data_IF_935558462564
#
_entry.id   IF_935558462564
#
_cell.length_a   1.000
_cell.length_b   1.000
_cell.length_c   1.000
_cell.angle_alpha   90.00
_cell.angle_beta   90.00
_cell.angle_gamma   90.00
#
_symmetry.space_group_name_H-M   'P 1'
#
loop_
_entity.id
_entity.type
_entity.pdbx_description
1 polymer ?
#
# COMPACT_ATOMS: atom_id res chain seq x y z
N UNK A 1 -10.34 -4.15 2.53
CA UNK A 1 -9.37 -4.70 2.60
C UNK A 1 -8.72 -5.06 3.99
N UNK A 2 -8.52 -6.31 4.52
CA UNK A 2 -8.19 -7.01 6.03
C UNK A 2 -7.01 -6.20 6.49
N UNK A 3 -6.42 -5.98 7.42
CA UNK A 3 -4.53 -5.40 7.93
C UNK A 3 -4.00 -6.81 8.04
N UNK A 4 -4.75 -8.24 7.39
CA UNK A 4 -3.87 -9.44 7.45
C UNK A 4 -3.44 -9.32 5.66
N UNK A 5 -4.24 -8.60 4.70
CA UNK A 5 -3.79 -8.61 3.69
C UNK A 5 -2.51 -7.91 3.49
N UNK A 6 -2.67 -6.90 4.12
CA UNK A 6 -1.39 -5.32 4.01
C UNK A 6 0.04 -6.55 4.77
N UNK A 7 -0.10 -7.03 5.38
CA UNK A 7 1.15 -7.80 6.41
C UNK A 7 1.92 -9.21 5.14
N UNK A 8 0.97 -9.80 4.98
CA UNK A 8 1.63 -10.60 3.95
C UNK A 8 1.91 -9.92 2.52
N UNK A 9 1.44 -9.33 1.78
CA UNK A 9 1.97 -8.70 1.02
C UNK A 9 2.98 -7.59 1.24
N UNK A 10 3.30 -7.09 2.21
CA UNK A 10 4.42 -6.28 2.53
C UNK A 10 5.46 -7.10 2.70
N UNK A 11 5.22 -8.26 3.36
CA UNK A 11 6.28 -9.65 3.86
C UNK A 11 7.03 -10.25 2.26
N UNK A 12 6.01 -10.55 1.11
CA UNK A 12 5.79 -11.35 -0.26
C UNK A 12 7.14 -9.43 -1.09
N UNK A 13 6.36 -8.36 -0.79
CA UNK A 13 6.79 -7.63 -1.42
C UNK A 13 8.58 -7.20 -1.37
N UNK A 14 8.62 -7.54 -0.02
CA UNK A 14 10.26 -7.47 0.69
C UNK A 14 11.24 -8.49 0.53
N UNK A 15 10.22 -9.59 0.14
CA UNK A 15 11.29 -10.69 -0.35
C UNK A 15 11.46 -10.70 -1.55
N UNK A 16 10.45 -10.62 -2.40
CA UNK A 16 10.41 -9.72 -3.65
C UNK A 16 12.14 -9.00 -4.17
N UNK A 17 11.80 -7.51 -3.12
CA UNK A 17 12.58 -6.62 -3.36
C UNK A 17 14.19 -7.20 -3.13
N UNK A 18 13.98 -8.22 -1.78
CA UNK A 18 15.71 -8.52 -1.33
C UNK A 18 16.14 -9.39 -2.21
N UNK A 19 15.39 -9.93 -2.97
CA UNK A 19 15.50 -11.04 -4.16
C UNK A 19 16.02 -10.38 -5.01
N UNK A 20 15.77 -8.91 -5.68
CA UNK A 20 15.91 -8.31 -7.09
C UNK A 20 16.93 -7.15 -6.58
N UNK A 21 16.92 -7.27 -5.69
CA UNK A 21 18.22 -6.36 -4.83
C UNK A 21 19.52 -7.25 -5.05
N UNK A 22 18.96 -8.18 -4.82
CA UNK A 22 20.58 -9.79 -5.02
C UNK A 22 20.77 -9.64 -6.36
N UNK A 23 19.38 -9.97 -7.61
CA UNK A 23 19.86 -10.49 -8.78
C UNK A 23 20.49 -9.24 -9.40
N UNK A 24 19.80 -7.77 -9.42
CA UNK A 24 20.24 -6.54 -9.84
C UNK A 24 21.68 -6.61 -9.79
N UNK A 25 21.90 -6.66 -8.53
CA UNK A 25 23.63 -7.06 -8.32
C UNK A 25 24.32 -8.15 -8.28
N UNK A 26 24.06 -9.03 -8.89
CA UNK A 26 24.50 -10.18 -9.90
C UNK A 26 24.72 -10.02 -10.66
N UNK A 27 23.59 -10.17 -11.98
CA UNK A 27 23.52 -10.01 -13.49
C UNK A 27 23.90 -8.36 -13.90
N UNK A 28 23.88 -7.24 -12.80
CA UNK A 28 24.02 -5.77 -13.29
C UNK A 28 25.68 -5.50 -12.79
N UNK A 29 26.42 -5.72 -11.88
CA UNK A 29 27.60 -5.55 -11.53
C UNK A 29 28.94 -6.41 -12.70
N UNK A 30 28.39 -7.32 -13.50
CA UNK A 30 29.38 -7.45 -14.13
C UNK A 30 28.61 -7.85 -15.25
N UNK A 31 28.52 -7.08 -16.12
CA UNK A 31 28.85 -7.13 -17.91
C UNK A 31 29.70 -7.57 -18.68
N UNK A 32 31.01 -6.97 -17.71
CA UNK A 32 32.10 -7.36 -18.37
C UNK A 32 32.83 -8.57 -17.70
N UNK A 33 32.33 -9.78 -17.64
CA UNK A 33 33.37 -10.65 -17.29
C UNK A 33 32.53 -12.01 -17.80
N UNK A 34 31.85 -11.37 -18.83
CA UNK A 34 31.42 -12.84 -19.91
C UNK A 34 32.23 -11.44 -21.17
N UNK A 35 33.37 -11.46 -21.39
CA UNK A 35 34.33 -10.98 -22.14
C UNK A 35 34.33 -11.90 -23.47
N UNK A 36 34.63 -11.72 -24.34
CA UNK A 36 34.18 -12.27 -26.31
C UNK A 36 34.87 -13.96 -25.73
N UNK A 37 35.73 -13.99 -24.97
CA UNK A 37 36.55 -15.60 -25.04
C UNK A 37 35.73 -16.38 -23.79
N UNK A 38 34.63 -15.77 -23.02
CA UNK A 38 34.01 -16.69 -22.19
C UNK A 38 32.62 -17.69 -22.56
N UNK A 39 32.31 -16.94 -23.73
CA UNK A 39 31.06 -17.51 -24.28
C UNK A 39 31.85 -18.00 -25.68
N UNK A 40 32.56 -18.53 -26.06
CA UNK A 40 33.07 -19.20 -26.82
C UNK A 40 33.37 -20.42 -26.52
N UNK A 41 32.03 -21.25 -27.14
CA UNK A 41 32.41 -22.99 -27.18
C UNK A 41 31.87 -23.63 -25.96
N UNK A 42 32.23 -23.29 -24.75
CA UNK A 42 31.78 -24.47 -23.93
C UNK A 42 30.64 -24.00 -22.84
N UNK A 43 30.89 -22.31 -22.23
CA UNK A 43 30.05 -22.11 -21.41
C UNK A 43 28.77 -21.71 -21.04
N UNK A 44 28.17 -21.28 -22.72
CA UNK A 44 26.99 -20.97 -22.95
C UNK A 44 25.79 -21.78 -22.89
N UNK A 45 25.67 -22.96 -22.56
CA UNK A 45 25.02 -24.18 -21.85
C UNK A 45 24.75 -24.26 -20.49
N UNK A 46 26.35 -23.90 -19.70
CA UNK A 46 26.22 -23.25 -18.67
C UNK A 46 25.23 -22.05 -18.06
N UNK A 47 25.58 -20.96 -18.89
CA UNK A 47 24.72 -20.34 -18.68
C UNK A 47 23.33 -20.26 -18.80
N UNK A 48 22.93 -20.88 -19.74
CA UNK A 48 21.66 -21.52 -20.06
C UNK A 48 20.79 -22.41 -19.04
N UNK A 49 21.71 -23.14 -18.13
CA UNK A 49 21.31 -24.22 -16.90
C UNK A 49 20.85 -23.01 -16.08
N UNK A 50 22.37 -22.16 -15.52
CA UNK A 50 21.96 -20.98 -14.81
C UNK A 50 20.73 -20.18 -14.97
N UNK A 51 20.58 -19.84 -16.08
CA UNK A 51 19.36 -19.16 -16.67
C UNK A 51 18.34 -19.95 -16.33
N UNK A 52 17.87 -20.93 -16.30
CA UNK A 52 16.54 -22.19 -16.42
C UNK A 52 16.43 -22.01 -14.76
N UNK A 53 17.65 -22.43 -14.37
CA UNK A 53 17.23 -22.47 -12.75
C UNK A 53 17.33 -21.40 -11.97
N UNK A 54 17.89 -20.03 -12.31
CA UNK A 54 17.27 -18.63 -11.89
C UNK A 54 15.59 -18.57 -12.09
N UNK A 55 14.89 -18.91 -13.30
CA UNK A 55 13.38 -18.78 -14.15
C UNK A 55 12.61 -19.35 -13.23
N UNK A 56 13.21 -20.76 -12.81
CA UNK A 56 12.18 -22.11 -12.31
C UNK A 56 12.88 -21.67 -10.61
N UNK A 57 14.08 -21.19 -10.19
CA UNK A 57 13.86 -21.10 -8.66
C UNK A 57 12.64 -20.07 -7.83
N UNK A 58 11.57 -19.28 -8.23
CA UNK A 58 11.25 -18.41 -7.98
C UNK A 58 9.76 -19.54 -7.59
N UNK A 59 9.67 -19.82 -5.78
CA UNK A 59 8.45 -20.42 -5.64
C UNK A 59 7.89 -19.34 -5.21
N UNK A 60 6.26 -19.53 -6.31
CA UNK A 60 5.55 -18.46 -6.41
C UNK A 60 4.03 -19.17 -6.69
N UNK A 61 3.98 -20.29 -5.89
CA UNK A 61 3.00 -21.71 -5.58
C UNK A 61 2.27 -20.61 -4.41
N UNK A 62 2.38 -19.94 -3.38
CA UNK A 62 1.44 -19.72 -2.66
C UNK A 62 1.21 -18.54 -2.63
N UNK A 63 1.09 -17.32 -3.90
CA UNK A 63 0.95 -16.34 -4.89
C UNK A 63 -0.37 -16.53 -5.31
N UNK A 64 0.19 -18.09 -6.42
CA UNK A 64 -0.99 -18.18 -7.71
C UNK A 64 -1.80 -18.96 -6.62
N UNK A 65 -2.04 -19.69 -5.75
CA UNK A 65 -2.72 -20.54 -5.30
C UNK A 65 -3.44 -19.19 -4.78
N UNK A 66 -3.27 -18.16 -3.72
CA UNK A 66 -3.98 -17.24 -2.95
C UNK A 66 -4.12 -16.04 -3.91
N UNK A 67 -4.24 -16.22 -5.05
CA UNK A 67 -4.88 -15.08 -6.22
C UNK A 67 -5.46 -15.45 -7.25
N UNK A 68 -5.59 -17.19 -7.26
CA UNK A 68 -6.43 -18.14 -7.86
C UNK A 68 -5.57 -17.42 -9.87
N UNK A 69 -4.46 -17.33 -9.53
CA UNK A 69 -3.73 -16.87 -11.01
C UNK A 69 -3.74 -18.82 -11.63
N UNK A 70 -3.58 -18.04 -13.39
CA UNK A 70 -3.75 -19.09 -14.21
C UNK A 70 -2.52 -19.59 -14.74
N UNK A 71 -1.33 -19.23 -15.01
CA UNK A 71 -0.21 -19.05 -14.78
C UNK A 71 0.45 -19.77 -14.77
N UNK A 72 0.97 -20.85 -15.29
CA UNK A 72 2.21 -21.84 -14.78
C UNK A 72 4.09 -21.58 -14.32
N UNK A 73 4.06 -20.43 -15.49
CA UNK A 73 5.43 -20.22 -14.73
C UNK A 73 5.60 -18.93 -14.14
N UNK A 74 6.63 -19.05 -13.21
CA UNK A 74 7.30 -18.21 -12.14
C UNK A 74 6.70 -16.91 -12.53
N UNK A 75 7.71 -16.07 -13.91
CA UNK A 75 7.83 -15.22 -14.87
C UNK A 75 6.13 -14.98 -14.80
N UNK A 76 5.60 -15.75 -15.80
CA UNK A 76 4.26 -14.97 -15.75
C UNK A 76 2.97 -15.11 -14.82
N UNK A 77 3.82 -15.95 -13.99
CA UNK A 77 2.35 -15.57 -12.03
C UNK A 77 3.05 -14.35 -11.47
N UNK A 78 4.40 -14.11 -11.97
CA UNK A 78 4.69 -12.45 -11.06
C UNK A 78 3.76 -11.41 -12.32
N UNK A 79 3.82 -11.45 -13.84
CA UNK A 79 3.00 -10.55 -14.28
C UNK A 79 1.73 -10.70 -14.01
N UNK A 80 1.13 -11.32 -13.79
CA UNK A 80 0.02 -11.20 -13.73
C UNK A 80 -0.42 -11.37 -12.11
N UNK A 81 0.29 -11.23 -10.92
CA UNK A 81 0.03 -11.48 -10.25
C UNK A 81 0.20 -9.51 -9.87
N UNK A 82 1.34 -8.57 -10.42
CA UNK A 82 1.41 -7.61 -10.36
C UNK A 82 0.22 -6.77 -11.08
N UNK A 83 -0.02 -7.30 -11.97
CA UNK A 83 -1.76 -6.96 -13.06
C UNK A 83 -2.61 -6.53 -12.15
N UNK A 84 -2.57 -7.96 -11.10
CA UNK A 84 -3.87 -8.00 -10.10
C UNK A 84 -3.68 -7.11 -9.21
N UNK A 85 -2.68 -6.81 -8.76
CA UNK A 85 -2.21 -5.37 -7.85
C UNK A 85 -2.53 -4.45 -8.15
N UNK A 86 -2.25 -3.74 -9.51
CA UNK A 86 -1.79 -3.03 -9.97
C UNK A 86 -2.41 -2.45 -11.34
N UNK A 87 -2.95 -2.33 -11.71
CA UNK A 87 -3.74 -2.76 -12.98
C UNK A 87 -2.77 -1.44 -13.99
N UNK A 88 -3.40 -0.37 -14.16
CA UNK A 88 -2.82 0.96 -14.81
C UNK A 88 -1.38 0.89 -14.68
N UNK A 89 -0.73 0.43 -13.04
CA UNK A 89 0.95 0.92 -13.50
C UNK A 89 1.42 -0.90 -14.31
N UNK A 90 0.79 -1.67 -14.11
CA UNK A 90 1.37 -2.89 -14.38
C UNK A 90 0.89 -3.24 -16.14
N UNK A 91 0.30 -2.29 -16.39
CA UNK A 91 -0.08 -2.28 -18.27
C UNK A 91 1.15 -2.64 -19.35
N UNK A 92 2.07 -1.56 -18.81
CA UNK A 92 3.21 -1.97 -19.63
C UNK A 92 4.23 -3.41 -19.48
N UNK A 93 4.37 -3.30 -17.99
CA UNK A 93 4.92 -4.70 -17.79
C UNK A 93 4.48 -6.33 -18.20
N UNK A 94 2.76 -6.61 -18.37
CA UNK A 94 2.09 -7.15 -18.93
C UNK A 94 2.18 -7.13 -20.58
N UNK A 95 2.18 -6.01 -21.43
CA UNK A 95 2.67 -5.67 -22.93
C UNK A 95 3.96 -6.43 -22.98
N UNK A 96 4.51 -5.92 -21.83
CA UNK A 96 6.62 -6.63 -22.51
C UNK A 96 6.24 -8.13 -22.20
N UNK A 97 5.92 -8.53 -20.99
CA UNK A 97 5.86 -9.91 -20.83
C UNK A 97 5.27 -10.31 -22.42
N UNK A 98 3.90 -10.19 -22.54
CA UNK A 98 3.53 -11.10 -23.92
C UNK A 98 4.00 -10.83 -25.48
N UNK A 99 5.05 -9.60 -25.44
CA UNK A 99 5.85 -9.50 -26.71
C UNK A 99 7.36 -9.60 -26.86
N UNK A 100 7.85 -9.94 -25.41
CA UNK A 100 9.67 -9.97 -25.19
C UNK A 100 9.59 -11.43 -24.34
N UNK A 101 8.97 -11.33 -23.27
CA UNK A 101 9.80 -12.19 -22.08
C UNK A 101 9.18 -13.57 -22.61
N UNK A 102 7.86 -13.76 -23.01
CA UNK A 102 7.56 -15.17 -23.45
C UNK A 102 8.16 -15.59 -24.49
N UNK A 103 8.83 -15.75 -25.69
CA UNK A 103 9.69 -15.58 -26.86
C UNK A 103 10.96 -15.71 -25.86
N UNK A 104 11.54 -14.90 -24.66
CA UNK A 104 12.86 -14.89 -24.04
C UNK A 104 12.39 -16.58 -23.09
N UNK A 105 11.76 -17.06 -22.93
CA UNK A 105 11.88 -18.20 -22.09
C UNK A 105 11.77 -19.35 -23.08
N UNK A 106 10.67 -18.89 -24.36
CA UNK A 106 11.27 -20.50 -25.40
C UNK A 106 12.75 -20.47 -26.15
N UNK A 107 13.26 -18.95 -26.13
CA UNK A 107 14.86 -19.40 -26.29
C UNK A 107 15.63 -20.23 -25.63
N UNK A 108 15.48 -19.75 -24.39
CA UNK A 108 16.51 -20.18 -22.94
C UNK A 108 15.73 -22.03 -22.82
N UNK A 109 14.52 -22.06 -22.84
CA UNK A 109 13.88 -23.56 -22.49
C UNK A 109 13.93 -24.31 -24.23
N UNK A 110 13.90 -24.16 -25.13
CA UNK A 110 13.83 -24.75 -26.11
C UNK A 110 15.42 -24.73 -27.01
N UNK A 111 16.32 -24.01 -26.53
CA UNK A 111 17.77 -23.93 -27.12
C UNK A 111 18.44 -25.28 -27.59
N UNK A 112 18.18 -26.30 -26.59
CA UNK A 112 18.98 -27.11 -26.98
C UNK A 112 17.84 -28.45 -27.79
N UNK A 113 17.14 -28.27 -28.29
CA UNK A 113 16.10 -28.83 -29.28
C UNK A 113 15.93 -28.26 -30.56
N UNK A 114 16.50 -26.50 -30.21
CA UNK A 114 16.39 -25.90 -31.84
C UNK A 114 15.00 -26.21 -32.07
N UNK A 115 13.74 -26.43 -31.87
CA UNK A 115 12.78 -26.65 -32.37
C UNK A 115 11.93 -25.63 -33.19
N UNK A 116 10.76 -25.19 -33.78
CA UNK A 116 10.46 -24.58 -34.32
C UNK A 116 9.91 -23.80 -33.86
N UNK A 117 9.56 -23.67 -32.31
CA UNK A 117 9.42 -22.50 -31.63
C UNK A 117 10.42 -21.79 -31.25
N UNK A 118 11.25 -22.85 -31.08
CA UNK A 118 12.87 -21.73 -31.10
C UNK A 118 13.16 -20.44 -31.77
N UNK A 119 12.81 -21.15 -32.99
CA UNK A 119 13.43 -20.08 -34.35
C UNK A 119 12.06 -19.01 -34.60
N UNK A 120 10.71 -19.57 -34.11
CA UNK A 120 9.78 -18.67 -34.06
C UNK A 120 9.78 -17.30 -32.84
N UNK A 121 10.72 -18.14 -31.95
CA UNK A 121 11.13 -16.74 -30.70
C UNK A 121 11.99 -16.27 -31.27
N UNK A 122 13.04 -16.37 -31.40
CA UNK A 122 13.66 -15.98 -32.41
C UNK A 122 13.57 -14.79 -33.13
N UNK A 123 12.20 -14.88 -34.23
CA UNK A 123 11.86 -13.93 -35.32
C UNK A 123 11.28 -13.22 -34.63
N UNK A 124 11.06 -13.58 -33.39
CA UNK A 124 10.05 -12.73 -32.51
C UNK A 124 10.85 -11.77 -31.99
N UNK A 125 11.74 -12.19 -31.36
CA UNK A 125 12.83 -11.29 -30.67
C UNK A 125 13.82 -10.23 -31.83
N UNK A 126 13.83 -10.62 -33.30
CA UNK A 126 14.74 -9.69 -33.96
C UNK A 126 15.94 -10.20 -34.44
N UNK A 127 15.80 -11.35 -33.69
CA UNK A 127 17.38 -12.29 -34.53
C UNK A 127 17.62 -13.19 -35.58
N UNK A 128 16.10 -13.20 -36.66
CA UNK A 128 16.08 -13.94 -37.25
C UNK A 128 16.87 -14.01 -38.42
N UNK A 129 18.14 -12.96 -38.75
CA UNK A 129 19.00 -11.86 -39.50
C UNK A 129 20.55 -13.02 -38.64
N UNK A 130 20.80 -12.42 -37.11
CA UNK A 130 21.89 -13.33 -36.79
C UNK A 130 21.60 -13.45 -35.13
N UNK A 131 21.49 -15.26 -35.17
CA UNK A 131 21.05 -15.72 -34.10
C UNK A 131 22.32 -16.77 -33.11
N UNK A 132 23.20 -16.25 -33.71
CA UNK A 132 24.67 -16.47 -32.63
C UNK A 132 24.58 -16.56 -30.72
N UNK A 133 25.15 -17.52 -30.80
CA UNK A 133 25.05 -17.74 -29.29
C UNK A 133 25.03 -16.26 -27.99
N UNK A 134 26.03 -15.52 -28.64
CA UNK A 134 26.55 -14.02 -28.12
C UNK A 134 25.02 -13.20 -28.04
N UNK A 135 24.55 -13.60 -29.26
CA UNK A 135 23.21 -12.48 -29.89
C UNK A 135 22.00 -12.43 -28.98
N UNK A 136 22.10 -14.17 -28.96
CA UNK A 136 20.70 -14.90 -28.23
C UNK A 136 21.10 -14.71 -26.80
N UNK A 137 22.32 -14.72 -26.30
CA UNK A 137 22.57 -14.20 -24.84
C UNK A 137 22.16 -12.54 -24.41
N UNK A 138 23.02 -11.38 -25.44
CA UNK A 138 22.73 -10.80 -25.59
C UNK A 138 21.16 -9.58 -25.18
N UNK A 139 20.62 -10.57 -26.01
CA UNK A 139 18.89 -10.10 -26.49
C UNK A 139 18.04 -10.74 -24.96
N UNK A 140 18.19 -12.02 -24.71
CA UNK A 140 17.88 -13.07 -23.17
C UNK A 140 18.11 -11.86 -21.97
N UNK A 141 19.30 -11.68 -21.83
CA UNK A 141 20.03 -10.69 -20.91
C UNK A 141 19.16 -9.13 -20.02
N UNK A 142 19.33 -8.47 -21.70
CA UNK A 142 18.50 -7.52 -21.91
C UNK A 142 17.14 -7.40 -21.47
N UNK A 143 16.20 -8.30 -22.02
CA UNK A 143 15.19 -8.92 -21.95
C UNK A 143 14.74 -8.89 -20.45
N UNK A 144 15.52 -9.89 -19.77
CA UNK A 144 15.19 -9.87 -18.34
C UNK A 144 15.12 -8.81 -17.38
N UNK A 145 16.66 -8.04 -17.46
CA UNK A 145 17.03 -6.70 -17.07
C UNK A 145 15.60 -5.73 -17.00
N UNK A 146 15.35 -5.17 -18.22
CA UNK A 146 14.06 -4.78 -18.12
C UNK A 146 12.96 -5.00 -17.42
N UNK A 147 12.58 -6.33 -17.65
CA UNK A 147 11.00 -7.12 -17.40
C UNK A 147 11.47 -6.91 -15.40
N UNK A 148 12.63 -7.43 -15.02
CA UNK A 148 12.81 -6.94 -13.39
C UNK A 148 12.94 -5.47 -13.04
N UNK A 149 13.27 -4.68 -13.29
CA UNK A 149 13.82 -2.83 -13.62
C UNK A 149 12.06 -2.81 -13.25
N UNK A 150 11.16 -3.01 -13.78
CA UNK A 150 9.70 -2.89 -14.19
C UNK A 150 9.19 -3.26 -13.09
N UNK A 151 9.17 -4.64 -12.90
CA UNK A 151 8.77 -5.22 -11.41
C UNK A 151 9.14 -4.35 -10.30
N UNK A 152 10.85 -4.66 -9.84
CA UNK A 152 10.98 -3.62 -8.74
C UNK A 152 10.09 -2.28 -8.74
N UNK A 153 10.31 -1.69 -9.87
CA UNK A 153 9.66 0.02 -9.80
C UNK A 153 8.12 -0.34 -9.39
N UNK A 154 7.11 -1.39 -10.17
CA UNK A 154 6.00 -1.02 -9.57
C UNK A 154 5.72 -1.90 -7.87
N UNK A 155 6.62 -2.46 -7.72
CA UNK A 155 6.63 -2.79 -5.93
C UNK A 155 7.42 -1.99 -5.12
N UNK A 156 8.46 -1.01 -5.98
CA UNK A 156 8.41 0.21 -5.02
C UNK A 156 7.21 1.00 -4.95
N UNK A 157 7.03 1.63 -5.81
CA UNK A 157 5.31 2.45 -6.12
C UNK A 157 4.69 1.97 -5.14
N UNK A 158 4.49 0.69 -4.70
CA UNK A 158 3.31 -0.24 -4.38
C UNK A 158 3.64 0.11 -2.84
N UNK A 159 4.61 -0.17 -2.22
CA UNK A 159 5.30 -0.28 -0.57
C UNK A 159 4.92 1.32 -0.55
N UNK A 160 6.04 2.21 -1.10
CA UNK A 160 5.82 3.56 -0.89
C UNK A 160 3.82 4.38 -0.08
N UNK A 161 3.35 3.56 -1.15
CA UNK A 161 1.51 4.00 -1.07
C UNK A 161 0.96 3.69 0.23
N UNK A 162 1.49 2.09 0.34
CA UNK A 162 1.41 1.51 1.45
C UNK A 162 1.87 1.92 3.27
N UNK A 163 2.63 2.60 3.24
CA UNK A 163 3.71 3.00 4.38
C UNK A 163 3.23 4.65 4.27
N UNK A 164 2.66 5.30 3.27
CA UNK A 164 1.61 6.47 3.45
C UNK A 164 0.64 6.17 4.17
N UNK A 165 -0.25 5.00 3.68
CA UNK A 165 -1.14 5.26 4.57
C UNK A 165 -1.65 4.78 5.60
N UNK A 166 -0.42 3.99 6.24
CA UNK A 166 -0.23 3.42 7.88
C UNK A 166 0.39 4.78 8.34
N UNK A 167 1.19 5.68 7.61
CA UNK A 167 1.65 6.49 8.44
C UNK A 167 0.33 7.75 8.54
N UNK A 168 -0.18 7.90 7.97
CA UNK A 168 -1.36 8.69 7.87
C UNK A 168 -2.40 8.03 8.77
N UNK A 169 -2.97 7.16 8.82
CA UNK A 169 -3.91 6.15 10.50
C UNK A 169 -2.63 6.64 11.57
N UNK A 170 -1.72 6.32 11.34
CA UNK A 170 -0.64 6.48 12.70
C UNK A 170 -1.31 7.84 13.27
N UNK A 171 -0.39 8.51 12.76
CA UNK A 171 -0.70 10.48 12.25
C UNK A 171 -2.20 10.98 13.38
N UNK A 172 -3.57 10.52 12.44
CA UNK A 172 -4.48 10.69 12.75
C UNK A 172 -4.84 9.75 14.07
N UNK A 173 -4.73 8.75 14.30
CA UNK A 173 -4.61 8.07 15.63
C UNK A 173 -4.30 8.91 16.78
N UNK A 174 -3.09 9.23 16.73
CA UNK A 174 -2.35 10.05 17.71
C UNK A 174 -2.26 11.12 18.19
N UNK A 175 -3.23 12.10 17.09
CA UNK A 175 -4.04 13.31 17.03
C UNK A 175 -5.55 13.51 17.69
N UNK A 176 -5.93 12.42 17.42
CA UNK A 176 -7.43 11.91 18.32
C UNK A 176 -7.01 12.12 19.43
N UNK A 177 -6.25 11.12 20.09
CA UNK A 177 -5.56 10.64 21.43
C UNK A 177 -5.13 11.79 22.26
N UNK A 178 -4.21 13.02 21.26
CA UNK A 178 -4.08 13.76 22.06
C UNK A 178 -5.14 15.06 22.13
N UNK A 179 -6.35 15.47 21.00
CA UNK A 179 -7.27 16.43 20.98
C UNK A 179 -8.27 15.62 22.82
N UNK A 180 -8.24 14.03 22.49
CA UNK A 180 -9.23 13.41 23.75
C UNK A 180 -8.55 13.62 25.34
N UNK A 181 -7.20 14.05 24.93
CA UNK A 181 -6.29 13.93 26.26
C UNK A 181 -6.58 15.47 26.61
N UNK A 182 -6.40 16.11 25.51
CA UNK A 182 -7.20 17.53 26.07
C UNK A 182 -8.38 18.28 26.12
N UNK A 183 -9.36 17.52 25.92
CA UNK A 183 -10.79 17.87 26.07
C UNK A 183 -11.69 17.29 27.03
N UNK A 184 -11.22 15.87 27.69
CA UNK A 184 -11.85 14.81 28.41
C UNK A 184 -12.08 15.18 29.86
N UNK A 185 -11.34 16.52 30.19
CA UNK A 185 -11.38 16.84 31.91
C UNK A 185 -12.94 18.28 31.47
N UNK A 186 -13.22 18.32 30.40
CA UNK A 186 -14.29 19.16 30.53
C UNK A 186 -15.77 18.18 30.36
N UNK A 187 -15.59 16.85 30.32
CA UNK A 187 -16.47 15.92 30.47
C UNK A 187 -16.78 15.31 31.90
N UNK A 188 -16.97 16.42 32.75
CA UNK A 188 -17.30 16.09 34.21
C UNK A 188 -18.98 15.72 34.54
N UNK A 189 -19.28 15.49 35.62
CA UNK A 189 -20.34 15.09 36.39
C UNK A 189 -21.46 16.12 35.65
N UNK A 190 -20.94 17.04 36.28
CA UNK A 190 -22.35 18.48 35.82
C UNK A 190 -22.03 18.91 34.39
N UNK A 191 -21.15 18.50 33.58
CA UNK A 191 -21.53 19.16 32.25
C UNK A 191 -21.99 18.23 31.33
N UNK A 192 -21.25 17.04 31.49
CA UNK A 192 -21.94 15.87 30.27
C UNK A 192 -23.27 15.69 30.33
N UNK A 193 -24.08 16.27 30.76
CA UNK A 193 -25.55 16.23 30.38
C UNK A 193 -25.84 17.26 29.47
N UNK A 194 -25.27 18.62 29.78
CA UNK A 194 -25.17 19.54 28.69
C UNK A 194 -24.96 19.12 27.07
N UNK A 195 -23.45 18.49 27.45
CA UNK A 195 -22.49 18.18 26.40
C UNK A 195 -22.85 17.51 25.24
N UNK A 196 -23.47 16.02 26.29
CA UNK A 196 -24.40 15.30 25.19
C UNK A 196 -25.45 15.51 24.35
N UNK A 197 -26.39 16.61 24.93
CA UNK A 197 -27.35 17.04 23.28
C UNK A 197 -26.89 17.83 23.07
N UNK A 198 -25.90 18.73 23.48
CA UNK A 198 -25.10 19.39 22.47
C UNK A 198 -24.49 18.90 21.39
N UNK A 199 -23.66 17.53 21.74
CA UNK A 199 -23.28 16.55 20.59
C UNK A 199 -24.26 16.09 19.96
N UNK A 200 -25.35 15.80 20.55
CA UNK A 200 -26.36 14.81 19.58
C UNK A 200 -27.13 16.29 18.59
N UNK A 201 -27.52 16.88 19.06
CA UNK A 201 -28.54 17.96 18.27
C UNK A 201 -27.58 19.41 17.57
N UNK A 202 -25.97 19.12 17.93
CA UNK A 202 -25.60 19.84 17.57
C UNK A 202 -25.34 21.85 17.94
N UNK A 203 -26.44 22.57 17.30
CA UNK A 203 -26.38 24.19 18.08
C UNK A 203 -28.07 24.18 18.56
N UNK A 204 -27.76 24.94 20.07
CA UNK A 204 -28.24 25.30 20.43
C UNK A 204 -28.85 26.59 21.21
N UNK A 205 -30.01 27.13 21.37
CA UNK A 205 -30.00 28.22 22.62
C UNK A 205 -29.39 28.12 23.65
N UNK A 206 -28.86 28.32 24.65
CA UNK A 206 -28.87 28.03 25.85
C UNK A 206 -29.38 28.02 26.90
N UNK A 207 -30.92 29.03 26.59
CA UNK A 207 -32.07 29.07 27.43
C UNK A 207 -33.04 27.75 27.55
N UNK A 208 -32.74 27.02 26.26
CA UNK A 208 -33.72 25.84 25.62
C UNK A 208 -32.75 24.80 26.14
N UNK A 209 -31.53 24.76 26.41
CA UNK A 209 -30.50 23.58 26.71
C UNK A 209 -30.81 23.53 28.49
N UNK A 210 -30.73 25.14 29.08
CA UNK A 210 -30.57 24.93 30.60
C UNK A 210 -32.51 24.57 30.92
N UNK A 211 -32.94 24.71 30.09
CA UNK A 211 -34.43 24.16 30.20
C UNK A 211 -34.76 22.86 30.05
N UNK A 212 -34.11 22.13 29.29
CA UNK A 212 -34.48 21.09 29.16
C UNK A 212 -33.65 19.89 29.72
N UNK A 213 -32.26 20.07 30.50
CA UNK A 213 -31.59 19.49 31.77
C UNK A 213 -32.16 19.67 32.96
N UNK A 214 -33.22 20.79 33.04
CA UNK A 214 -33.98 21.31 34.44
C UNK A 214 -33.00 22.28 35.13
N UNK A 215 -31.87 23.37 34.47
CA UNK A 215 -31.28 24.29 35.21
C UNK A 215 -31.54 25.39 35.00
N UNK A 216 -30.99 26.78 35.64
CA UNK A 216 -30.88 27.98 35.58
C UNK A 216 -29.44 27.94 34.56
N UNK A 217 -30.11 29.07 33.88
CA UNK A 217 -29.32 28.99 32.51
C UNK A 217 -28.17 29.93 33.14
N UNK A 218 -27.99 30.84 34.33
CA UNK A 218 -26.84 30.95 34.72
C UNK A 218 -25.90 30.19 35.54
N UNK A 219 -26.40 29.00 35.97
CA UNK A 219 -25.58 27.75 36.28
C UNK A 219 -25.49 26.72 35.31
N UNK A 220 -26.33 27.08 33.99
CA UNK A 220 -25.32 25.99 32.88
C UNK A 220 -24.27 26.86 32.23
N UNK A 221 -24.65 28.05 31.89
CA UNK A 221 -23.06 29.27 31.97
C UNK A 221 -22.44 28.85 32.48
N UNK A 222 -22.12 28.76 33.84
CA UNK A 222 -21.16 28.39 34.58
C UNK A 222 -20.44 26.72 34.82
N UNK A 223 -21.38 26.10 34.45
CA UNK A 223 -20.80 24.92 34.32
C UNK A 223 -19.98 24.37 32.95
N UNK A 224 -20.55 25.49 31.98
CA UNK A 224 -19.86 25.42 30.84
C UNK A 224 -18.77 26.24 29.94
N UNK A 225 -18.43 27.39 31.07
CA UNK A 225 -17.80 28.28 31.11
C UNK A 225 -16.19 27.48 30.56
N UNK A 226 -15.62 26.45 31.53
CA UNK A 226 -14.88 26.06 31.26
C UNK A 226 -14.54 25.69 30.03
N UNK A 227 -15.25 24.58 29.49
CA UNK A 227 -15.53 24.10 28.02
C UNK A 227 -15.34 25.44 26.83
N UNK A 228 -15.32 26.39 27.08
CA UNK A 228 -15.42 27.69 26.05
C UNK A 228 -13.97 27.64 25.56
N UNK A 229 -12.66 27.61 26.41
CA UNK A 229 -11.45 27.70 26.28
C UNK A 229 -11.18 27.05 24.76
N UNK A 230 -11.53 26.07 24.89
CA UNK A 230 -11.58 24.94 23.59
C UNK A 230 -12.38 23.99 22.59
N UNK A 231 -13.32 24.09 23.48
CA UNK A 231 -14.36 22.77 22.96
C UNK A 231 -15.75 23.71 22.64
N UNK A 232 -16.50 24.59 23.29
CA UNK A 232 -17.48 25.23 23.36
C UNK A 232 -17.06 26.61 22.55
N UNK A 233 -18.32 26.78 21.22
CA UNK A 233 -18.23 28.14 20.58
C UNK A 233 -19.56 28.56 21.09
N UNK A 234 -19.84 30.16 21.14
CA UNK A 234 -20.47 30.97 21.69
C UNK A 234 -21.18 31.94 20.78
N UNK A 235 -22.07 31.94 20.43
CA UNK A 235 -22.70 33.23 19.94
C UNK A 235 -24.14 34.08 19.84
N UNK A 236 -24.00 35.29 20.72
CA UNK A 236 -25.01 36.03 21.03
C UNK A 236 -26.22 35.46 19.68
N UNK A 237 -27.20 35.58 20.16
CA UNK A 237 -28.62 35.84 19.44
C UNK A 237 -29.51 36.58 19.96
N UNK A 238 -29.56 37.42 21.14
CA UNK A 238 -29.93 38.26 21.53
C UNK A 238 -29.15 38.83 22.80
N UNK A 239 -29.68 39.80 23.24
CA UNK A 239 -28.92 40.25 24.42
C UNK A 239 -28.74 39.65 25.50
N UNK A 240 -30.08 38.58 25.81
CA UNK A 240 -29.82 37.85 26.70
C UNK A 240 -29.57 35.93 26.75
N UNK A 241 -29.52 35.87 25.50
CA UNK A 241 -29.59 34.71 25.01
C UNK A 241 -28.52 34.28 24.06
N UNK A 242 -27.52 33.02 24.24
CA UNK A 242 -26.36 32.61 23.45
C UNK A 242 -27.18 31.48 22.84
N UNK A 243 -26.50 31.26 21.64
CA UNK A 243 -26.10 30.00 20.96
C UNK A 243 -25.20 29.30 21.33
N UNK A 244 -24.60 28.35 21.57
CA UNK A 244 -24.02 26.94 21.89
C UNK A 244 -23.71 25.80 20.95
N UNK A 245 -22.48 25.61 20.88
CA UNK A 245 -22.22 24.23 19.83
C UNK A 245 -20.69 24.12 20.51
N UNK A 246 -20.97 22.51 20.21
CA UNK A 246 -19.63 21.93 20.07
C UNK A 246 -18.41 22.24 18.84
N UNK A 247 -17.47 22.81 19.05
CA UNK A 247 -16.21 23.44 18.15
C UNK A 247 -16.85 22.07 16.93
N UNK A 248 -16.31 22.04 15.88
CA UNK A 248 -16.47 21.05 14.43
C UNK A 248 -15.29 19.95 14.78
N UNK A 249 -13.90 20.47 14.71
CA UNK A 249 -12.90 19.89 14.95
C UNK A 249 -12.98 18.97 16.45
N UNK A 250 -13.81 18.42 17.34
CA UNK A 250 -13.75 18.20 18.03
C UNK A 250 -15.09 16.94 18.42
N UNK A 251 -16.06 17.04 17.47
CA UNK A 251 -16.76 16.24 17.07
C UNK A 251 -16.41 14.84 16.58
N UNK A 252 -15.28 14.40 15.51
CA UNK A 252 -14.81 13.42 15.29
C UNK A 252 -14.13 12.92 16.63
N UNK A 253 -13.20 13.34 17.19
CA UNK A 253 -12.87 12.93 18.24
C UNK A 253 -13.83 12.42 19.70
N UNK A 254 -14.82 13.40 19.50
CA UNK A 254 -16.01 12.81 20.53
C UNK A 254 -16.81 11.53 19.83
N UNK A 255 -17.07 11.51 18.72
CA UNK A 255 -17.39 10.42 18.56
C UNK A 255 -16.64 9.02 18.50
N UNK A 256 -15.32 9.25 18.32
CA UNK A 256 -14.84 8.16 18.41
C UNK A 256 -14.48 7.47 19.79
N UNK A 257 -14.78 8.72 20.98
CA UNK A 257 -14.66 8.06 22.43
C UNK A 257 -15.95 8.48 23.29
N UNK A 258 -17.05 8.36 22.29
CA UNK A 258 -18.23 8.58 23.05
C UNK A 258 -18.68 7.80 24.83
N UNK A 259 -17.75 6.36 24.59
CA UNK A 259 -18.89 5.94 25.61
C UNK A 259 -17.60 6.21 26.99
N UNK A 260 -16.42 6.37 26.70
CA UNK A 260 -15.71 6.79 27.62
C UNK A 260 -15.70 8.29 27.98
N UNK A 261 -16.33 8.96 27.34
CA UNK A 261 -17.27 10.64 27.40
C UNK A 261 -18.22 10.72 28.55
N UNK A 262 -19.35 10.06 27.64
CA UNK A 262 -20.44 10.05 28.15
C UNK A 262 -20.91 8.61 28.96
N UNK A 263 -20.65 7.93 29.17
CA UNK A 263 -21.23 6.30 29.56
C UNK A 263 -20.12 6.49 30.89
N UNK A 264 -18.63 6.34 31.03
CA UNK A 264 -18.49 5.91 31.96
C UNK A 264 -18.22 6.85 33.59
N UNK A 265 -18.94 5.75 34.73
CA UNK A 265 -19.24 6.19 36.08
C UNK A 265 -17.70 6.20 36.73
N UNK A 266 -16.84 6.24 35.95
CA UNK A 266 -15.30 6.70 37.02
C UNK A 266 -15.71 8.46 37.55
N UNK A 267 -15.99 8.63 38.54
CA UNK A 267 -15.95 9.69 39.47
C UNK A 267 -14.30 9.95 39.54
N UNK A 268 -13.61 10.92 38.73
CA UNK A 268 -12.15 11.62 39.71
C UNK A 268 -12.88 12.44 40.38
#
# INVERSE_FOLDING_TARGET
MSIENSATIIGLCKSINVYFTKIGTVLLKNPAIYDDSHLVSNDFFGWLSKLKDFMGSFDLDEIRQKYSLSAKYPLAVLAEYLFVLSPDISMKLNSFYHTRILYTIDCVYKYNEKSNEFFLALGMLGLAKDYSDKRIYECVVCDLQIFFTMVRDILDAYTKEIDYAETENKATSSMNDHIYNNIRLYFDKESIPALKILFERGKMIDVDLANEIGMDVTNLRKVLFPATKKLLNYGYQTPNSTMVWISEPYRSTIRKHYDKLFVSEESI
#
